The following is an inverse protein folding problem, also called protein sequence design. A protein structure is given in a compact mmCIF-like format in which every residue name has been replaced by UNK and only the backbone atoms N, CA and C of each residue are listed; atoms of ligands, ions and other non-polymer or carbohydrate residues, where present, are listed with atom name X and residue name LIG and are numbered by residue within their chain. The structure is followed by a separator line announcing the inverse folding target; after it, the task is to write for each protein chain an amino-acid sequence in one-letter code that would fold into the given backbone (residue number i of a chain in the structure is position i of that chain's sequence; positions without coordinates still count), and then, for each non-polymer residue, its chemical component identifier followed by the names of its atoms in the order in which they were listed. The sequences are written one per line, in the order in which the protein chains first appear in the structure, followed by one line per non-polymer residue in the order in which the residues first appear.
data_IF_590655285904
#
_entry.id   IF_590655285904
#
_cell.length_a   1.000
_cell.length_b   1.000
_cell.length_c   1.000
_cell.angle_alpha   90.00
_cell.angle_beta   90.00
_cell.angle_gamma   90.00
#
_symmetry.space_group_name_H-M   'P 1'
#
loop_
_entity.id
_entity.type
_entity.pdbx_description
1 polymer ?
#
# COMPACT_ATOMS: atom_id res chain seq x y z
N UNK A 1 18.68 34.78 41.59
CA UNK A 1 16.68 34.41 41.42
C UNK A 1 16.01 34.83 40.57
N UNK A 2 15.76 34.73 39.26
CA UNK A 2 15.22 34.84 37.78
C UNK A 2 14.26 33.99 37.43
N UNK A 3 13.18 33.09 37.62
CA UNK A 3 11.96 32.40 37.61
C UNK A 3 11.21 32.86 36.91
N UNK A 4 10.53 32.31 35.73
CA UNK A 4 9.01 32.28 35.44
C UNK A 4 8.81 33.43 34.19
N UNK A 5 9.30 32.71 33.10
CA UNK A 5 7.98 32.82 31.90
C UNK A 5 8.30 31.44 31.14
N UNK A 6 8.20 30.46 31.58
CA UNK A 6 7.82 29.02 29.91
C UNK A 6 6.36 29.74 29.79
N UNK A 7 6.21 29.83 28.91
CA UNK A 7 4.90 30.34 28.47
C UNK A 7 4.09 28.93 28.39
N UNK A 8 2.83 28.62 28.49
CA UNK A 8 2.44 27.92 28.31
C UNK A 8 1.75 27.23 27.21
N UNK A 9 3.04 26.44 26.35
CA UNK A 9 3.06 25.73 24.83
C UNK A 9 1.83 24.86 24.86
N UNK A 10 0.74 25.86 24.13
CA UNK A 10 -0.35 25.22 24.27
C UNK A 10 0.02 23.83 23.34
N UNK A 11 -0.93 22.72 22.83
CA UNK A 11 -0.46 21.59 21.95
C UNK A 11 -1.44 21.75 20.58
N UNK A 12 -0.98 21.09 20.25
CA UNK A 12 -1.67 20.83 18.76
C UNK A 12 -2.97 20.57 19.36
N UNK A 13 -3.76 20.11 19.61
CA UNK A 13 -4.66 19.53 20.03
C UNK A 13 -5.58 20.56 20.63
N UNK A 14 -4.78 21.08 21.94
CA UNK A 14 -5.45 22.38 22.09
C UNK A 14 -5.54 23.63 21.25
N UNK A 15 -4.59 23.77 20.45
CA UNK A 15 -4.50 24.97 19.19
C UNK A 15 -5.91 24.76 18.28
N UNK A 16 -5.85 23.50 18.13
CA UNK A 16 -7.02 23.41 17.20
C UNK A 16 -8.53 23.74 17.64
N UNK A 17 -8.56 23.15 19.17
CA UNK A 17 -10.01 23.25 19.67
C UNK A 17 -10.60 24.71 20.22
N UNK A 18 -8.92 25.42 20.15
CA UNK A 18 -9.63 26.68 20.61
C UNK A 18 -9.67 27.91 19.28
N UNK A 19 -8.84 27.49 18.31
CA UNK A 19 -8.97 28.37 17.24
C UNK A 19 -9.91 27.66 15.83
N UNK A 20 -9.60 26.50 15.93
CA UNK A 20 -11.38 26.11 15.05
C UNK A 20 -9.63 25.59 13.60
N UNK A 21 -8.65 25.86 13.65
CA UNK A 21 -7.59 26.05 12.44
C UNK A 21 -6.36 25.32 12.83
N UNK A 22 -5.42 25.14 12.19
CA UNK A 22 -4.21 24.37 12.21
C UNK A 22 -3.17 26.25 12.23
N UNK A 23 -2.67 26.04 14.02
CA UNK A 23 -1.92 26.97 14.15
C UNK A 23 -0.58 26.28 14.14
N UNK A 24 0.56 27.14 14.28
CA UNK A 24 2.08 27.16 14.99
C UNK A 24 2.13 25.17 15.30
N UNK A 25 1.58 24.82 15.90
CA UNK A 25 1.50 23.96 16.89
C UNK A 25 1.32 22.50 16.09
N UNK A 26 0.16 22.47 15.42
CA UNK A 26 -0.01 21.60 14.77
C UNK A 26 0.32 21.31 12.79
N UNK A 27 0.96 22.67 12.84
CA UNK A 27 1.57 22.76 11.51
C UNK A 27 3.19 21.76 11.55
N UNK A 28 3.69 22.08 13.26
CA UNK A 28 4.95 21.52 13.80
C UNK A 28 5.00 19.94 13.94
N UNK A 29 4.13 19.34 14.73
CA UNK A 29 3.61 18.52 14.58
C UNK A 29 3.56 17.35 13.45
N UNK A 30 2.31 17.93 12.11
CA UNK A 30 2.32 17.57 10.88
C UNK A 30 3.91 17.58 10.16
N UNK A 31 4.56 18.48 10.64
CA UNK A 31 6.23 18.21 9.83
C UNK A 31 7.07 17.28 10.46
N UNK A 32 7.01 17.19 11.80
CA UNK A 32 7.48 15.62 12.56
C UNK A 32 6.72 14.21 12.01
N UNK A 33 5.82 14.31 12.35
CA UNK A 33 4.82 13.01 11.57
C UNK A 33 5.11 12.84 10.20
N UNK A 34 5.47 13.62 9.04
CA UNK A 34 5.29 13.01 7.86
C UNK A 34 6.91 12.74 7.58
N UNK A 35 7.82 13.53 8.17
CA UNK A 35 9.44 12.90 8.44
C UNK A 35 9.33 12.04 9.08
N UNK A 36 8.70 11.76 10.27
CA UNK A 36 8.99 9.94 10.50
C UNK A 36 8.22 9.23 9.60
N UNK A 37 7.23 9.24 9.13
CA UNK A 37 6.33 8.46 8.09
C UNK A 37 7.41 8.01 6.74
N UNK A 38 7.54 9.10 6.20
CA UNK A 38 8.46 9.06 4.64
C UNK A 38 9.40 8.19 4.74
N UNK A 39 10.15 8.54 5.83
CA UNK A 39 11.40 7.61 5.70
C UNK A 39 10.87 6.39 5.89
N UNK A 40 9.86 5.64 5.66
CA UNK A 40 9.41 3.75 5.96
C UNK A 40 9.11 4.08 4.42
N UNK A 41 8.73 4.92 3.52
CA UNK A 41 8.41 4.52 2.28
C UNK A 41 10.11 4.98 1.07
N UNK A 42 10.74 4.38 1.49
CA UNK A 42 11.60 4.44 0.34
C UNK A 42 11.80 5.08 -1.09
N UNK A 43 10.36 4.67 -1.92
CA UNK A 43 10.18 4.93 -2.52
C UNK A 43 9.58 6.44 -3.52
N UNK A 44 9.40 7.00 -2.64
CA UNK A 44 9.11 8.35 -2.55
C UNK A 44 9.86 8.99 -1.61
N UNK A 45 11.38 8.78 -1.26
CA UNK A 45 12.43 9.55 -1.15
C UNK A 45 13.40 9.61 -2.19
N UNK A 46 13.40 9.88 -3.20
CA UNK A 46 14.12 10.44 -4.12
C UNK A 46 15.10 11.19 -3.90
N UNK A 47 16.56 11.03 -4.17
CA UNK A 47 17.67 11.95 -3.78
C UNK A 47 17.25 13.60 -4.07
N UNK A 48 15.99 13.61 -4.64
CA UNK A 48 16.35 15.29 -4.64
C UNK A 48 14.58 15.66 -4.58
N UNK A 49 13.61 14.77 -3.35
CA UNK A 49 12.54 15.06 -3.01
C UNK A 49 12.56 15.68 -1.74
N UNK A 50 12.51 17.22 -1.87
CA UNK A 50 12.65 18.16 0.00
C UNK A 50 11.52 17.96 0.56
N UNK A 51 11.51 17.40 1.90
CA UNK A 51 10.54 17.14 2.75
C UNK A 51 9.36 18.43 2.95
N UNK A 52 10.09 19.12 2.70
CA UNK A 52 8.92 20.75 2.67
C UNK A 52 7.86 20.48 1.43
N UNK A 53 8.23 19.92 -0.09
CA UNK A 53 7.22 19.58 -0.74
C UNK A 53 6.22 18.77 -0.14
N UNK A 54 7.00 17.50 0.66
CA UNK A 54 5.88 16.74 0.84
C UNK A 54 4.86 17.07 1.97
N UNK A 55 5.50 17.88 2.80
CA UNK A 55 4.56 18.55 4.15
C UNK A 55 3.09 19.57 3.09
N UNK A 56 3.85 19.87 2.20
CA UNK A 56 3.06 21.55 1.12
C UNK A 56 2.16 20.29 0.77
N UNK A 57 2.03 19.07 -0.50
CA UNK A 57 1.71 18.19 -1.03
C UNK A 57 0.09 17.91 -0.04
N UNK A 58 1.11 17.39 1.05
CA UNK A 58 -0.05 16.95 2.23
C UNK A 58 -1.17 17.66 2.64
N UNK A 59 -0.48 18.81 2.93
CA UNK A 59 -1.30 20.04 3.47
C UNK A 59 -1.99 20.64 1.99
N UNK A 60 -1.78 20.29 0.93
CA UNK A 60 -2.75 20.99 -0.11
C UNK A 60 -4.28 19.77 -0.04
N UNK A 61 -3.49 18.76 -0.39
CA UNK A 61 -4.53 17.34 -0.51
C UNK A 61 -5.25 17.30 0.62
N UNK A 62 -4.70 17.48 1.86
CA UNK A 62 -5.47 16.97 3.22
C UNK A 62 -6.17 17.67 4.43
N UNK A 63 -5.41 18.99 4.43
CA UNK A 63 -5.29 19.73 5.45
C UNK A 63 -6.72 19.85 6.08
N UNK A 64 -7.62 20.32 4.81
CA UNK A 64 -9.40 20.26 4.91
C UNK A 64 -9.98 19.59 5.44
N UNK A 65 -9.51 18.48 4.85
CA UNK A 65 -10.33 16.92 5.36
C UNK A 65 -9.94 16.56 6.81
N UNK A 66 -8.59 16.66 7.37
CA UNK A 66 -7.77 16.09 8.51
C UNK A 66 -8.07 17.07 9.45
N UNK A 67 -8.80 18.35 9.35
CA UNK A 67 -8.88 19.57 9.99
C UNK A 67 -10.25 18.75 11.03
N UNK A 68 -10.84 18.78 9.80
CA UNK A 68 -12.65 18.35 9.75
C UNK A 68 -12.92 17.00 10.87
N UNK A 69 -12.12 16.05 10.48
CA UNK A 69 -11.57 14.66 11.17
C UNK A 69 -11.23 14.80 12.91
N UNK A 70 -10.09 15.37 12.76
CA UNK A 70 -9.52 15.78 14.08
C UNK A 70 -10.41 16.58 14.65
N UNK A 71 -11.08 17.58 14.36
CA UNK A 71 -11.85 18.73 15.54
C UNK A 71 -13.28 17.86 15.99
N UNK A 72 -13.46 16.62 15.12
CA UNK A 72 -14.82 16.10 15.39
C UNK A 72 -14.22 14.68 16.54
N UNK A 73 -13.17 13.88 16.09
CA UNK A 73 -12.91 12.56 16.36
C UNK A 73 -11.80 13.09 17.25
N UNK A 74 -10.93 13.93 17.77
CA UNK A 74 -9.59 13.34 18.74
C UNK A 74 -10.08 13.92 19.77
N UNK A 75 -10.05 13.53 20.79
CA UNK A 75 -10.59 13.67 22.59
C UNK A 75 -9.58 14.15 22.93
N UNK A 76 -8.06 14.02 23.07
CA UNK A 76 -6.95 14.56 23.60
C UNK A 76 -5.44 14.22 22.53
N UNK A 77 -4.58 14.95 23.14
CA UNK A 77 -3.28 14.79 22.21
C UNK A 77 -3.11 13.80 21.91
N UNK A 78 -2.97 12.72 22.37
CA UNK A 78 -2.71 11.06 22.04
C UNK A 78 -3.59 10.54 20.86
N UNK A 79 -4.96 10.79 21.04
CA UNK A 79 -6.00 10.52 19.70
C UNK A 79 -5.88 11.55 18.64
N UNK A 80 -5.39 12.86 19.15
CA UNK A 80 -5.08 13.52 17.76
C UNK A 80 -3.96 13.07 17.07
N UNK A 81 -2.60 12.94 17.53
CA UNK A 81 -1.63 12.64 16.40
C UNK A 81 -1.59 11.39 16.46
N UNK A 82 -2.49 10.20 16.72
CA UNK A 82 -2.58 9.05 16.36
C UNK A 82 -3.30 9.05 15.12
N UNK A 83 -4.44 9.65 15.05
CA UNK A 83 -5.43 9.98 13.89
C UNK A 83 -4.51 10.66 12.52
N UNK A 84 -3.89 11.71 13.12
CA UNK A 84 -3.25 12.49 11.80
C UNK A 84 -2.26 11.77 11.13
N UNK A 85 -1.09 10.69 12.29
CA UNK A 85 0.04 9.79 11.76
C UNK A 85 -0.55 9.21 10.58
N UNK A 86 -2.09 8.22 11.39
CA UNK A 86 -3.22 7.29 10.44
C UNK A 86 -3.03 7.73 8.73
N UNK A 87 -3.67 9.19 9.30
CA UNK A 87 -4.04 10.19 7.54
C UNK A 87 -3.01 10.59 7.17
N UNK A 88 -2.10 10.54 7.75
CA UNK A 88 -0.19 11.23 6.63
C UNK A 88 0.37 9.39 6.16
N UNK A 89 0.32 8.60 6.85
CA UNK A 89 0.42 7.40 6.25
C UNK A 89 -0.35 6.65 4.92
N UNK A 90 -1.87 6.97 5.32
CA UNK A 90 -2.53 6.30 4.04
C UNK A 90 -2.30 7.32 2.89
N UNK A 91 -2.49 8.65 3.10
CA UNK A 91 -1.98 9.51 2.22
C UNK A 91 -0.57 9.19 1.18
N UNK A 92 0.51 8.49 2.32
CA UNK A 92 2.10 8.47 1.35
C UNK A 92 1.41 7.24 0.63
N UNK A 93 1.08 6.32 1.27
CA UNK A 93 0.71 4.76 0.56
C UNK A 93 -0.14 5.12 -0.53
N UNK A 94 -1.12 5.70 -0.90
CA UNK A 94 -1.47 6.24 -2.24
C UNK A 94 -1.32 7.05 -3.22
N UNK A 95 0.01 7.40 -2.31
CA UNK A 95 1.63 8.76 -2.89
C UNK A 95 2.40 7.09 -3.77
N UNK A 96 2.23 6.39 -2.92
CA UNK A 96 3.55 5.64 -3.33
C UNK A 96 3.13 4.62 -4.32
N UNK A 97 1.64 4.64 -4.37
CA UNK A 97 1.01 3.23 -5.30
C UNK A 97 1.24 4.73 -6.74
N UNK A 98 1.22 5.51 -6.73
CA UNK A 98 1.00 6.74 -8.38
C UNK A 98 2.31 6.79 -8.88
N UNK A 99 3.39 6.54 -7.45
CA UNK A 99 4.83 6.15 -8.80
C UNK A 99 5.07 5.06 -9.71
N UNK A 100 5.82 5.20 -10.84
CA UNK A 100 6.28 3.86 -11.61
C UNK A 100 6.44 2.98 -10.60
N UNK A 101 6.92 2.45 -9.76
CA UNK A 101 7.71 1.43 -8.96
C UNK A 101 6.23 0.73 -8.44
N UNK A 102 5.25 2.13 -7.94
CA UNK A 102 3.93 1.37 -7.38
C UNK A 102 2.86 0.24 -8.48
N UNK A 103 2.97 1.31 -9.95
CA UNK A 103 2.46 0.94 -11.32
C UNK A 103 3.42 -0.38 -11.57
N UNK A 104 4.01 -0.47 -11.60
CA UNK A 104 5.51 -1.79 -11.76
C UNK A 104 5.14 -2.64 -10.74
N UNK A 105 4.73 -3.10 -9.71
CA UNK A 105 3.87 -3.81 -8.52
C UNK A 105 2.69 -4.21 -8.80
N UNK A 106 1.56 -3.24 -8.97
CA UNK A 106 0.65 -4.12 -9.61
C UNK A 106 0.77 -4.96 -11.08
N UNK A 107 1.35 -4.42 -12.07
CA UNK A 107 1.52 -4.89 -12.83
C UNK A 107 2.09 -6.33 -12.86
N UNK A 108 3.16 -6.73 -11.99
CA UNK A 108 3.36 -7.99 -11.59
C UNK A 108 2.64 -8.40 -10.97
N UNK A 109 2.18 -7.74 -10.07
CA UNK A 109 1.08 -8.71 -8.89
C UNK A 109 -0.52 -8.94 -10.05
N UNK A 110 -1.02 -8.69 -11.07
CA UNK A 110 -1.81 -8.65 -11.98
C UNK A 110 -0.96 -10.28 -13.22
N UNK A 111 0.31 -10.11 -13.77
CA UNK A 111 0.94 -11.10 -14.50
C UNK A 111 0.63 -12.01 -13.54
N UNK A 112 1.53 -12.21 -12.11
CA UNK A 112 1.24 -13.81 -11.34
C UNK A 112 -0.16 -14.24 -11.32
N UNK A 113 -1.15 -13.45 -10.93
CA UNK A 113 -2.64 -13.68 -10.51
C UNK A 113 -2.95 -14.26 -12.15
N UNK A 114 -2.71 -13.56 -13.19
CA UNK A 114 -3.35 -14.18 -14.61
C UNK A 114 -2.83 -15.02 -15.04
N UNK A 115 -1.57 -15.71 -15.02
CA UNK A 115 -0.60 -16.83 -15.43
C UNK A 115 -0.49 -17.90 -14.91
N UNK A 116 -1.39 -19.12 -15.43
CA UNK A 116 -1.42 -20.51 -14.89
C UNK A 116 0.14 -21.06 -14.75
N UNK A 117 1.19 -20.27 -15.04
CA UNK A 117 2.34 -20.87 -14.61
C UNK A 117 2.43 -20.69 -13.12
N UNK A 118 2.18 -19.63 -12.30
CA UNK A 118 2.33 -18.86 -10.82
C UNK A 118 1.06 -19.63 -10.36
N UNK A 119 1.71 -19.57 -8.68
CA UNK A 119 0.74 -19.61 -7.55
C UNK A 119 1.16 -18.99 -6.66
N UNK A 120 -0.21 -18.11 -5.80
CA UNK A 120 0.47 -18.63 -4.57
C UNK A 120 0.66 -19.68 -3.27
N UNK A 121 1.85 -19.44 -2.25
CA UNK A 121 1.70 -20.84 -1.69
C UNK A 121 0.76 -20.95 -1.22
N UNK A 122 0.23 -22.03 -0.42
CA UNK A 122 -1.13 -22.12 -0.08
C UNK A 122 -0.78 -21.84 1.48
N UNK A 123 -1.86 -21.19 2.54
CA UNK A 123 -1.57 -21.20 4.04
C UNK A 123 -1.32 -22.41 4.36
N UNK A 124 -0.27 -22.68 5.09
CA UNK A 124 0.07 -23.62 6.40
C UNK A 124 1.15 -24.06 5.58
N UNK A 125 1.88 -23.78 4.34
CA UNK A 125 3.02 -24.48 3.61
C UNK A 125 4.39 -23.50 4.30
N UNK A 126 5.84 -23.47 4.23
CA UNK A 126 6.62 -22.80 4.23
C UNK A 126 6.41 -21.63 2.89
N UNK A 127 6.31 -20.57 3.49
CA UNK A 127 6.18 -19.32 2.64
C UNK A 127 4.86 -18.82 1.68
N UNK A 128 4.05 -19.44 3.07
CA UNK A 128 2.51 -18.86 2.94
C UNK A 128 2.34 -17.25 2.63
N UNK A 129 1.76 -17.31 1.49
CA UNK A 129 1.25 -16.21 0.59
C UNK A 129 2.49 -15.17 -0.38
N UNK A 130 4.08 -15.87 0.10
CA UNK A 130 4.61 -15.95 -1.38
C UNK A 130 4.21 -16.51 -2.38
N UNK A 131 5.01 -16.45 -3.80
CA UNK A 131 4.77 -16.86 -5.28
C UNK A 131 5.38 -17.50 -5.47
N UNK A 132 5.18 -18.88 -6.26
CA UNK A 132 6.45 -19.70 -6.91
C UNK A 132 5.52 -20.34 -7.96
N UNK A 133 6.45 -20.89 -8.90
CA UNK A 133 6.23 -21.66 -10.10
C UNK A 133 5.19 -22.83 -9.99
N UNK A 134 4.06 -22.65 -10.54
CA UNK A 134 3.18 -23.68 -10.22
C UNK A 134 4.03 -25.05 -10.35
N UNK A 135 3.00 -26.03 -9.08
CA UNK A 135 3.55 -27.42 -9.03
C UNK A 135 5.04 -27.51 -8.13
N UNK A 136 5.76 -26.15 -7.83
CA UNK A 136 6.75 -26.81 -7.15
C UNK A 136 6.57 -26.45 -5.85
N UNK A 137 7.63 -27.25 -4.91
CA UNK A 137 7.25 -27.13 -3.69
C UNK A 137 8.41 -26.81 -2.23
N UNK A 138 8.86 -25.79 -3.43
CA UNK A 138 10.47 -25.18 -2.96
C UNK A 138 10.03 -23.91 -1.38
N UNK A 139 10.99 -24.03 -0.14
CA UNK A 139 11.51 -23.23 0.88
C UNK A 139 11.15 -21.81 0.21
N UNK A 140 11.12 -20.74 1.42
CA UNK A 140 11.22 -19.29 1.06
C UNK A 140 13.03 -19.31 0.35
N UNK A 141 12.86 -18.62 -0.83
CA UNK A 141 14.06 -18.35 -1.05
C UNK A 141 14.63 -17.01 -0.59
N UNK A 142 15.95 -17.24 -0.21
CA UNK A 142 16.94 -17.17 1.14
C UNK A 142 18.14 -16.77 0.20
N UNK A 143 18.44 -16.40 -0.85
CA UNK A 143 20.22 -16.76 -1.39
C UNK A 143 20.06 -14.90 -1.47
N UNK A 144 21.17 -14.63 -2.43
CA UNK A 144 21.59 -13.22 -2.65
C UNK A 144 20.98 -13.02 -4.24
N UNK A 145 20.38 -11.62 -3.58
CA UNK A 145 19.28 -11.08 -4.12
C UNK A 145 20.19 -10.46 -5.96
N UNK A 146 21.61 -10.48 -5.75
CA UNK A 146 22.09 -10.40 -6.99
C UNK A 146 21.81 -11.33 -7.98
N UNK A 147 21.95 -12.84 -7.50
CA UNK A 147 21.44 -14.02 -8.42
C UNK A 147 20.43 -13.68 -9.03
N UNK A 148 18.80 -13.12 -8.64
CA UNK A 148 18.10 -13.08 -8.99
C UNK A 148 17.79 -11.89 -10.36
N UNK A 149 18.65 -11.00 -9.48
CA UNK A 149 18.97 -9.87 -10.79
C UNK A 149 19.69 -10.50 -12.17
N UNK A 150 20.76 -11.37 -12.14
CA UNK A 150 21.66 -11.75 -12.71
C UNK A 150 20.81 -12.75 -13.79
N UNK A 151 19.69 -13.00 -13.16
CA UNK A 151 18.46 -14.17 -13.97
C UNK A 151 17.54 -13.45 -14.79
N UNK A 152 17.28 -12.10 -14.50
CA UNK A 152 16.46 -11.37 -15.09
C UNK A 152 17.80 -10.90 -15.98
N UNK A 153 18.52 -10.03 -16.21
CA UNK A 153 18.80 -9.67 -17.05
C UNK A 153 19.59 -10.64 -18.29
N UNK A 154 19.42 -11.58 -17.95
CA UNK A 154 19.85 -12.99 -18.79
C UNK A 154 18.97 -13.07 -19.83
N UNK A 155 17.41 -12.62 -19.80
CA UNK A 155 16.46 -12.77 -20.33
C UNK A 155 16.65 -11.93 -21.86
N UNK A 156 16.41 -12.91 -22.50
CA UNK A 156 17.08 -12.18 -23.97
C UNK A 156 15.72 -11.78 -24.44
N UNK A 157 15.99 -10.88 -25.84
CA UNK A 157 14.47 -10.12 -26.22
C UNK A 157 13.45 -9.29 -25.69
N UNK A 158 13.95 -8.98 -24.88
CA UNK A 158 13.07 -7.86 -23.43
C UNK A 158 12.60 -6.66 -24.55
N UNK A 159 11.27 -6.52 -24.62
CA UNK A 159 10.92 -5.61 -25.72
C UNK A 159 10.14 -4.48 -24.70
N UNK A 160 10.63 -3.26 -24.78
CA UNK A 160 10.02 -1.54 -23.98
C UNK A 160 8.92 -1.30 -25.26
N UNK A 161 7.69 -1.67 -24.76
CA UNK A 161 6.67 -0.84 -25.73
C UNK A 161 7.20 0.58 -26.09
N UNK A 162 7.06 0.43 -28.16
CA UNK A 162 7.10 2.22 -28.09
C UNK A 162 5.30 2.61 -27.55
N UNK A 163 5.45 3.47 -26.92
CA UNK A 163 4.47 4.13 -26.38
C UNK A 163 4.26 5.73 -26.70
N UNK A 164 2.84 6.28 -27.15
CA UNK A 164 2.47 7.14 -27.75
C UNK A 164 1.27 8.18 -27.21
N UNK A 165 0.96 7.73 -26.30
CA UNK A 165 0.07 8.22 -25.43
C UNK A 165 0.60 9.50 -24.05
N UNK A 166 0.29 10.53 -24.80
CA UNK A 166 0.63 11.23 -23.73
C UNK A 166 0.06 11.54 -22.29
N UNK A 167 -1.21 10.86 -22.59
CA UNK A 167 -2.27 11.00 -20.99
C UNK A 167 -2.07 9.61 -20.08
N UNK A 168 -1.36 8.61 -20.50
CA UNK A 168 -1.34 7.41 -19.87
C UNK A 168 0.19 7.05 -19.46
N UNK A 169 0.35 6.56 -18.49
CA UNK A 169 2.23 6.00 -18.28
C UNK A 169 2.28 5.00 -19.54
N UNK A 170 3.57 5.00 -19.90
CA UNK A 170 4.53 4.06 -20.34
C UNK A 170 4.07 2.55 -19.60
N UNK A 171 4.12 1.31 -19.85
CA UNK A 171 4.10 0.41 -19.36
C UNK A 171 6.15 -0.13 -19.40
N UNK A 172 6.65 -0.49 -18.67
CA UNK A 172 8.28 -0.55 -18.55
C UNK A 172 8.59 -1.72 -19.30
N UNK A 173 7.19 -2.52 -19.65
CA UNK A 173 7.85 -3.54 -21.01
C UNK A 173 6.59 -4.80 -21.14
N UNK A 174 6.90 -5.25 -22.30
CA UNK A 174 5.61 -6.11 -22.71
C UNK A 174 4.85 -6.94 -21.65
N UNK A 175 3.83 -7.71 -21.85
CA UNK A 175 3.22 -8.97 -20.76
C UNK A 175 3.87 -9.96 -21.29
N UNK A 176 4.32 -10.20 -22.58
CA UNK A 176 5.35 -11.40 -22.61
C UNK A 176 6.76 -11.54 -22.33
N UNK A 177 7.20 -10.68 -22.09
CA UNK A 177 8.82 -9.80 -21.93
C UNK A 177 8.69 -9.86 -20.40
N UNK A 178 7.27 -9.43 -19.42
CA UNK A 178 7.27 -9.79 -18.34
C UNK A 178 7.20 -11.37 -17.61
N UNK A 179 6.44 -11.84 -18.64
CA UNK A 179 6.39 -13.33 -17.74
C UNK A 179 7.99 -14.05 -18.43
N UNK A 180 8.47 -13.42 -19.21
CA UNK A 180 10.03 -14.70 -19.34
C UNK A 180 10.64 -14.10 -18.47
N UNK A 181 10.48 -12.63 -17.39
CA UNK A 181 11.73 -12.45 -16.59
C UNK A 181 11.38 -13.42 -15.39
N UNK A 182 9.39 -13.26 -15.45
CA UNK A 182 9.30 -13.67 -13.89
C UNK A 182 9.73 -15.24 -13.89
N UNK A 183 9.67 -16.21 -15.11
CA UNK A 183 10.20 -17.33 -14.99
C UNK A 183 11.30 -17.29 -14.69
N UNK A 184 12.15 -16.92 -15.29
CA UNK A 184 13.65 -16.95 -15.14
C UNK A 184 13.95 -16.85 -13.70
N UNK A 185 13.54 -15.60 -12.87
CA UNK A 185 13.29 -15.30 -11.51
C UNK A 185 13.19 -16.76 -10.64
N UNK A 186 11.67 -17.04 -11.09
CA UNK A 186 11.31 -17.99 -10.10
C UNK A 186 12.25 -19.44 -10.31
N UNK A 187 12.62 -19.88 -11.45
CA UNK A 187 13.82 -20.88 -12.00
C UNK A 187 14.58 -20.94 -11.15
N UNK A 188 15.23 -19.62 -11.01
CA UNK A 188 16.30 -19.40 -10.50
C UNK A 188 16.61 -19.36 -9.26
N UNK A 189 15.33 -18.81 -8.68
CA UNK A 189 15.03 -18.96 -6.86
C UNK A 189 14.69 -20.22 -6.48
N UNK A 190 14.47 -21.35 -7.23
CA UNK A 190 13.88 -22.76 -7.01
C UNK A 190 13.00 -22.66 -5.66
N UNK A 191 12.33 -21.54 -5.21
CA UNK A 191 11.55 -21.51 -4.32
C UNK A 191 10.54 -20.62 -4.33
N UNK A 192 10.16 -19.80 -3.40
CA UNK A 192 8.49 -19.17 -3.15
C UNK A 192 9.45 -17.37 -2.91
N UNK A 193 9.23 -16.76 -3.55
CA UNK A 193 9.33 -15.15 -3.50
C UNK A 193 8.22 -14.20 -3.26
N UNK A 194 8.50 -13.21 -2.23
CA UNK A 194 8.02 -12.27 -1.98
C UNK A 194 7.85 -11.12 -3.14
N UNK A 195 6.52 -10.31 -3.36
CA UNK A 195 6.21 -9.79 -4.32
C UNK A 195 7.14 -8.27 -4.18
N UNK A 196 7.40 -8.06 -3.08
CA UNK A 196 8.89 -7.05 -2.91
C UNK A 196 10.28 -7.42 -3.57
N UNK A 197 10.51 -8.68 -3.33
CA UNK A 197 11.84 -9.26 -3.71
C UNK A 197 12.24 -9.23 -5.58
N UNK A 198 10.47 -9.36 -5.84
CA UNK A 198 10.28 -9.28 -7.31
C UNK A 198 10.44 -7.87 -8.05
N UNK A 199 9.79 -7.22 -7.59
CA UNK A 199 9.72 -5.75 -7.91
C UNK A 199 11.29 -5.23 -7.86
N UNK A 200 11.77 -5.68 -6.90
CA UNK A 200 13.13 -5.06 -6.35
C UNK A 200 14.02 -5.24 -7.99
N UNK A 201 14.08 -6.89 -8.34
CA UNK A 201 14.52 -7.52 -9.43
C UNK A 201 14.30 -6.72 -10.61
N UNK A 202 13.06 -6.21 -10.95
CA UNK A 202 12.67 -5.31 -12.24
C UNK A 202 12.87 -4.19 -11.43
N UNK A 203 12.86 -3.53 -10.59
CA UNK A 203 13.61 -1.87 -10.18
C UNK A 203 15.08 -1.98 -10.62
N UNK A 204 15.95 -3.09 -10.48
CA UNK A 204 17.23 -3.16 -10.99
C UNK A 204 17.45 -3.40 -12.14
N UNK A 205 17.06 -3.90 -12.82
CA UNK A 205 16.96 -4.29 -14.51
C UNK A 205 16.11 -3.43 -15.16
N UNK A 206 14.87 -2.56 -14.69
CA UNK A 206 14.58 -1.46 -15.87
C UNK A 206 14.89 0.09 -14.85
N UNK A 207 15.76 0.22 -14.43
CA UNK A 207 15.57 1.35 -13.53
C UNK A 207 15.79 2.77 -14.48
N UNK A 208 16.48 2.82 -15.50
CA UNK A 208 16.36 3.43 -16.51
C UNK A 208 15.31 4.14 -16.99
N UNK A 209 13.73 2.76 -16.93
CA UNK A 209 12.72 3.42 -17.57
C UNK A 209 11.94 3.91 -16.93
N UNK A 210 12.44 3.56 -15.59
CA UNK A 210 11.51 4.09 -14.02
C UNK A 210 12.12 5.21 -13.89
N UNK A 211 13.01 5.70 -14.03
CA UNK A 211 13.37 6.87 -13.52
C UNK A 211 14.13 7.26 -14.70
N UNK A 212 14.09 8.68 -15.77
CA UNK A 212 15.02 8.42 -16.63
C UNK A 212 15.64 10.00 -16.16
N UNK A 213 16.69 9.49 -15.76
CA UNK A 213 17.57 10.32 -15.40
C UNK A 213 17.85 11.47 -16.65
N UNK A 214 17.26 12.54 -16.77
CA UNK A 214 17.75 13.61 -17.75
C UNK A 214 19.17 14.26 -17.16
N UNK A 215 20.09 13.46 -18.05
CA UNK A 215 21.04 13.65 -17.43
C UNK A 215 21.51 14.81 -18.49
N UNK A 216 21.76 16.11 -17.87
CA UNK A 216 22.29 17.56 -19.18
C UNK A 216 23.42 16.93 -19.24
N UNK A 217 23.52 16.99 -20.92
CA UNK A 217 25.07 16.46 -21.65
C UNK A 217 26.02 17.56 -21.59
N UNK A 218 26.79 17.55 -20.95
CA UNK A 218 27.80 18.09 -20.45
C UNK A 218 28.30 18.18 -19.24
N UNK A 219 29.07 16.88 -18.92
CA UNK A 219 29.80 16.93 -17.06
C UNK A 219 30.26 15.91 -17.53
N UNK A 220 31.49 15.64 -17.36
CA UNK A 220 32.67 14.91 -17.53
C UNK A 220 33.17 14.10 -15.44
N UNK A 221 32.52 14.45 -15.02
CA UNK A 221 32.41 14.30 -13.57
C UNK A 221 31.44 13.05 -12.76
N UNK A 222 30.62 12.51 -13.52
CA UNK A 222 29.74 11.85 -12.44
C UNK A 222 30.33 10.17 -12.76
N UNK A 223 31.34 10.01 -12.09
CA UNK A 223 31.72 8.43 -11.57
C UNK A 223 31.74 8.04 -10.75
N UNK A 224 30.47 8.26 -9.40
CA UNK A 224 30.49 7.18 -8.45
C UNK A 224 29.35 6.67 -8.23
N UNK A 225 28.89 5.68 -8.64
CA UNK A 225 27.60 4.97 -8.09
C UNK A 225 27.60 4.67 -6.72
N UNK A 226 27.17 5.06 -6.06
CA UNK A 226 27.07 4.24 -4.20
C UNK A 226 25.93 3.75 -4.71
N UNK A 227 26.16 2.64 -3.95
CA UNK A 227 25.73 1.50 -3.89
C UNK A 227 24.47 1.99 -2.67
N UNK A 228 23.49 2.55 -2.96
CA UNK A 228 22.90 2.64 -1.77
C UNK A 228 21.33 2.21 -2.15
N UNK A 229 20.92 0.71 -2.40
CA UNK A 229 19.97 0.56 -2.82
C UNK A 229 18.99 0.30 -1.20
N UNK A 230 17.57 0.32 -1.33
CA UNK A 230 16.92 -0.41 0.12
C UNK A 230 16.79 -1.73 0.16
N UNK A 231 16.96 -2.30 0.68
CA UNK A 231 16.94 -3.37 1.28
C UNK A 231 15.58 -4.37 1.05
N UNK A 232 15.39 -5.49 1.14
CA UNK A 232 13.88 -6.25 1.15
C UNK A 232 13.42 -6.09 2.69
N UNK A 233 14.08 -5.52 3.25
CA UNK A 233 13.70 -5.28 5.14
C UNK A 233 12.92 -3.72 4.86
N UNK A 234 12.97 -3.11 3.95
CA UNK A 234 12.41 -1.70 3.25
C UNK A 234 11.24 -1.64 2.77
N UNK A 235 10.65 -2.77 2.09
CA UNK A 235 9.29 -3.30 1.56
C UNK A 235 8.16 -4.16 2.11
N UNK A 236 8.49 -3.74 3.64
CA UNK A 236 7.88 -4.38 4.71
C UNK A 236 6.33 -4.14 4.71
N UNK A 237 6.20 -2.90 3.95
CA UNK A 237 4.86 -1.79 4.53
C UNK A 237 3.32 -2.40 4.20
N UNK A 238 3.43 -3.24 2.79
CA UNK A 238 2.27 -3.89 2.67
C UNK A 238 1.45 -5.15 3.85
N UNK A 239 2.48 -5.87 4.79
CA UNK A 239 2.08 -6.57 5.66
C UNK A 239 1.54 -6.09 6.42
N UNK A 240 2.24 -4.77 7.35
CA UNK A 240 1.22 -3.70 7.78
C UNK A 240 -0.27 -3.34 7.86
N UNK A 241 -0.02 -2.99 6.22
CA UNK A 241 -1.33 -2.47 5.81
C UNK A 241 -2.57 -3.63 5.68
N UNK A 242 -2.00 -5.03 5.77
CA UNK A 242 -3.05 -6.10 5.76
C UNK A 242 -3.23 -6.33 6.95
N UNK A 243 -2.41 -6.19 7.90
CA UNK A 243 -2.09 -6.38 9.53
C UNK A 243 -3.26 -5.30 10.17
N UNK A 244 -3.46 -3.80 9.63
CA UNK A 244 -4.06 -2.52 9.85
C UNK A 244 -5.25 -3.34 9.26
N UNK A 245 -5.99 -3.79 7.98
CA UNK A 245 -7.22 -3.81 7.53
C UNK A 245 -7.64 -5.39 8.65
N UNK A 246 -6.84 -6.24 8.88
CA UNK A 246 -6.85 -7.58 9.76
C UNK A 246 -7.66 -7.18 10.91
N UNK A 247 -7.11 -6.28 11.50
CA UNK A 247 -7.42 -5.65 13.43
C UNK A 247 -8.40 -4.54 12.87
N UNK A 248 -8.38 -3.64 11.88
CA UNK A 248 -9.52 -3.20 11.67
C UNK A 248 -10.93 -3.86 11.33
N UNK A 249 -10.89 -5.10 10.69
CA UNK A 249 -11.73 -6.34 10.53
C UNK A 249 -12.04 -6.75 11.92
N UNK A 250 -11.18 -7.05 12.67
CA UNK A 250 -11.39 -7.49 13.85
C UNK A 250 -12.27 -6.65 14.91
N UNK A 251 -11.81 -5.36 14.72
CA UNK A 251 -12.53 -4.55 15.87
C UNK A 251 -13.95 -4.33 15.10
N UNK A 252 -14.55 -4.60 13.90
CA UNK A 252 -15.71 -4.11 13.34
C UNK A 252 -16.49 -5.04 13.44
N UNK A 253 -15.94 -6.55 13.65
CA UNK A 253 -16.64 -7.68 14.00
C UNK A 253 -17.19 -7.40 15.50
N UNK A 254 -16.50 -7.36 16.56
CA UNK A 254 -16.64 -6.66 17.50
C UNK A 254 -18.08 -5.91 17.78
N UNK A 255 -18.85 -4.43 16.62
CA UNK A 255 -19.29 -3.58 16.69
C UNK A 255 -20.64 -4.18 15.67
N UNK A 256 -20.44 -5.22 15.16
CA UNK A 256 -21.68 -5.44 14.29
C UNK A 256 -22.52 -6.89 14.80
N UNK A 257 -23.90 -7.17 15.05
CA UNK A 257 -24.48 -7.61 15.32
C UNK A 257 -24.63 -8.87 15.19
N UNK A 258 -24.81 -9.91 15.65
CA UNK A 258 -25.35 -11.67 15.22
C UNK A 258 -25.60 -11.66 14.15
N UNK A 259 -26.98 -11.03 13.68
CA UNK A 259 -26.96 -11.35 12.32
C UNK A 259 -26.14 -10.63 11.00
N UNK A 260 -25.85 -9.46 11.42
CA UNK A 260 -24.70 -8.66 10.43
C UNK A 260 -23.54 -9.70 10.61
N UNK A 261 -22.90 -10.67 11.13
CA UNK A 261 -21.83 -11.07 11.28
C UNK A 261 -22.38 -12.68 10.52
N UNK A 262 -23.53 -12.69 10.44
CA UNK A 262 -24.27 -14.16 9.43
C UNK A 262 -24.22 -13.93 8.46
N UNK A 263 -24.54 -12.38 7.64
CA UNK A 263 -24.70 -11.88 6.33
C UNK A 263 -23.17 -11.35 5.40
N UNK A 264 -22.18 -11.09 6.39
CA UNK A 264 -21.02 -10.94 5.92
C UNK A 264 -20.17 -12.00 4.94
N UNK A 265 -20.38 -13.00 4.98
CA UNK A 265 -19.98 -14.36 4.06
C UNK A 265 -20.51 -13.79 2.65
N UNK A 266 -21.86 -13.59 2.78
CA UNK A 266 -22.24 -13.09 1.14
C UNK A 266 -22.40 -11.59 0.94
N UNK A 267 -21.81 -11.14 0.97
CA UNK A 267 -21.67 -9.69 0.74
C UNK A 267 -20.69 -9.41 -0.82
N UNK A 268 -20.15 -10.53 -1.27
CA UNK A 268 -19.79 -10.69 -2.71
C UNK A 268 -20.76 -11.41 -3.29
N UNK A 269 -21.21 -11.93 -3.13
CA UNK A 269 -22.82 -13.19 -3.23
C UNK A 269 -24.40 -12.94 -2.92
N UNK A 270 -24.54 -11.61 -3.68
CA UNK A 270 -26.02 -11.31 -3.20
C UNK A 270 -26.99 -12.67 -3.85
N UNK A 271 -26.67 -13.66 -4.42
CA UNK A 271 -27.66 -14.49 -4.71
C UNK A 271 -27.91 -15.44 -3.41
N UNK A 272 -26.35 -15.70 -2.88
CA UNK A 272 -26.33 -16.34 -1.79
C UNK A 272 -26.95 -16.00 -0.20
N UNK A 273 -27.46 -14.14 -0.41
CA UNK A 273 -28.07 -13.65 0.52
C UNK A 273 -29.65 -14.14 0.35
N UNK A 274 -29.99 -13.93 -0.35
CA UNK A 274 -31.70 -14.28 -0.77
C UNK A 274 -32.13 -15.41 0.03
N UNK A 275 -31.26 -16.77 -0.11
CA UNK A 275 -31.14 -18.17 0.23
C UNK A 275 -31.50 -18.18 1.80
N UNK A 276 -30.13 -16.94 2.36
CA UNK A 276 -29.92 -17.08 4.14
C UNK A 276 -31.15 -16.11 4.60
N UNK A 277 -31.37 -15.19 4.12
CA UNK A 277 -32.30 -14.74 4.65
C UNK A 277 -33.73 -15.01 4.06
N UNK A 278 -33.97 -15.31 2.92
CA UNK A 278 -35.39 -16.11 2.45
C UNK A 278 -36.55 -14.63 2.08
N UNK A 279 -35.37 -13.69 1.54
CA UNK A 279 -36.16 -12.52 1.28
C UNK A 279 -36.09 -12.37 -0.68
N UNK A 280 -36.77 -11.66 -0.91
CA UNK A 280 -36.98 -11.55 -2.67
C UNK A 280 -35.41 -10.72 -2.95
N UNK A 281 -35.14 -10.69 -4.22
CA UNK A 281 -34.04 -9.80 -4.83
C UNK A 281 -33.47 -8.15 -4.60
N UNK A 282 -34.79 -8.09 -4.64
CA UNK A 282 -33.92 -6.58 -4.38
C UNK A 282 -33.91 -6.26 -2.98
N UNK A 283 -34.69 -6.70 -1.78
CA UNK A 283 -34.48 -6.64 -0.37
C UNK A 283 -33.18 -6.85 -0.17
N UNK A 284 -32.72 -8.45 -1.07
CA UNK A 284 -31.15 -9.05 -0.39
C UNK A 284 -30.27 -8.06 -0.50
N UNK A 285 -30.44 -6.81 -1.97
CA UNK A 285 -29.54 -6.47 -2.43
C UNK A 285 -29.29 -4.80 -1.87
N UNK A 286 -30.65 -4.37 -1.13
CA UNK A 286 -30.67 -3.54 -0.26
C UNK A 286 -30.17 -4.00 1.05
N UNK A 287 -30.10 -5.23 1.53
CA UNK A 287 -28.85 -5.52 2.90
C UNK A 287 -27.90 -5.62 2.51
N UNK A 288 -27.08 -6.07 1.30
CA UNK A 288 -26.08 -5.89 1.10
C UNK A 288 -25.44 -4.44 1.05
N UNK A 289 -26.11 -3.36 0.69
CA UNK A 289 -25.65 -2.05 0.55
C UNK A 289 -25.75 -1.51 1.46
N UNK A 290 -26.26 -1.75 2.57
CA UNK A 290 -26.33 -0.93 3.82
C UNK A 290 -25.69 -1.66 4.62
N UNK A 291 -24.86 -2.94 4.85
CA UNK A 291 -24.14 -3.43 5.43
C UNK A 291 -22.94 -3.24 5.03
N UNK A 292 -22.60 -3.04 3.75
CA UNK A 292 -21.40 -2.14 2.95
C UNK A 292 -21.22 -0.75 3.39
N UNK A 293 -22.47 -0.18 3.26
CA UNK A 293 -22.48 1.26 3.46
C UNK A 293 -21.89 1.46 5.02
N UNK A 294 -22.32 0.35 5.97
CA UNK A 294 -22.16 0.51 7.31
C UNK A 294 -20.30 0.13 7.88
N UNK A 295 -20.30 -0.60 7.07
CA UNK A 295 -19.03 -1.26 7.04
C UNK A 295 -17.87 -0.20 6.88
N UNK A 296 -18.19 0.48 5.71
CA UNK A 296 -17.38 1.73 4.95
C UNK A 296 -17.04 2.56 5.97
N UNK A 297 -18.13 3.05 6.60
CA UNK A 297 -18.43 4.36 7.75
C UNK A 297 -17.46 3.98 9.09
N UNK A 298 -17.55 2.49 9.41
CA UNK A 298 -16.77 1.92 10.83
C UNK A 298 -15.19 1.79 10.19
N UNK A 299 -15.22 1.50 9.32
CA UNK A 299 -13.53 1.60 8.36
C UNK A 299 -13.16 2.96 8.56
N UNK A 300 -13.83 3.80 8.29
CA UNK A 300 -13.60 5.23 8.67
C UNK A 300 -13.11 6.20 7.30
N UNK A 301 -14.05 5.50 6.19
CA UNK A 301 -13.23 6.06 4.39
C UNK A 301 -13.33 5.17 3.32
N UNK A 302 -13.84 5.70 2.78
CA UNK A 302 -13.84 4.45 1.14
C UNK A 302 -12.06 4.16 0.80
N UNK A 303 -11.12 4.39 1.54
CA UNK A 303 -9.93 4.09 0.64
C UNK A 303 -9.23 3.01 1.48
N UNK A 304 -9.74 2.01 2.49
CA UNK A 304 -9.45 1.12 3.01
C UNK A 304 -10.59 0.33 3.67
N UNK A 305 -11.49 0.80 3.03
CA UNK A 305 -12.64 -0.48 2.97
C UNK A 305 -12.65 -1.63 2.27
N UNK A 306 -12.61 -1.54 0.96
CA UNK A 306 -12.64 -2.96 0.23
C UNK A 306 -11.51 -4.11 1.06
N UNK A 307 -10.71 -3.43 0.95
CA UNK A 307 -9.59 -4.08 2.00
C UNK A 307 -10.34 -5.02 3.18
N UNK A 308 -10.53 -4.16 4.18
CA UNK A 308 -11.25 -4.46 5.47
C UNK A 308 -12.75 -5.24 5.03
N UNK A 309 -13.58 -5.06 3.82
CA UNK A 309 -14.82 -6.10 3.83
C UNK A 309 -14.37 -7.02 3.49
N UNK A 310 -13.31 -7.21 2.30
CA UNK A 310 -12.57 -8.55 2.04
C UNK A 310 -11.77 -9.80 3.53
N UNK A 311 -11.22 -8.78 4.50
CA UNK A 311 -10.65 -9.33 5.38
C UNK A 311 -12.32 -10.02 6.77
N UNK A 312 -13.43 -8.96 6.27
CA UNK A 312 -14.38 -9.67 7.03
C UNK A 312 -15.37 -10.71 6.87
N UNK A 313 -15.51 -10.33 5.44
CA UNK A 313 -15.54 -11.53 4.64
C UNK A 313 -14.91 -13.00 5.16
N UNK A 314 -13.44 -12.82 5.09
CA UNK A 314 -12.97 -14.09 5.39
C UNK A 314 -12.86 -14.42 6.84
N UNK A 315 -13.04 -13.41 7.81
CA UNK A 315 -13.02 -13.78 9.34
C UNK A 315 -14.61 -14.47 9.58
N UNK A 316 -15.55 -13.88 8.90
CA UNK A 316 -17.04 -14.74 9.27
C UNK A 316 -17.04 -16.06 8.57
N UNK A 317 -16.08 -16.07 7.65
CA UNK A 317 -16.14 -17.97 7.13
C UNK A 317 -16.12 -17.53 5.37
N UNK A 318 -16.70 -16.89 5.09
CA UNK A 318 -16.88 -16.93 3.54
C UNK A 318 -15.77 -16.70 2.78
N UNK A 319 -15.96 -17.48 1.07
CA UNK A 319 -14.68 -17.45 0.61
C UNK A 319 -14.76 -15.79 -0.08
N UNK A 320 -13.76 -15.10 -0.40
CA UNK A 320 -14.03 -13.68 -0.50
C UNK A 320 -13.59 -13.86 -2.48
N UNK A 321 -14.57 -14.30 -3.29
CA UNK A 321 -14.22 -13.69 -4.25
C UNK A 321 -12.84 -12.66 -4.83
N UNK A 322 -12.20 -12.83 -5.35
CA UNK A 322 -11.28 -11.73 -5.89
C UNK A 322 -11.77 -10.99 -7.22
#
# INVERSE_FOLDING_TARGET
MSSAARGCAISAFKELRELGYFGIECLTLVQDLVREEVRKFPVLAPENLELDDVVQDFLVDRLKAVTVTLAVQAGDDASFARLLRRTIRNWLIDRARQTDIGHLRRSVEKVLADEDAFEQVPAKQPGAGRWRLRGTAGEPWSGDPSELVAAAWAVPGVKVPKWSSASRRPPVTDRSSMIAVLRAVFETASGSLEVGQIVEVFVRRFGGVLDPLVVPLNDPSASALADDTPTAEDYVITSDAELDAAMKAAEIIGVLSPDERRLAPHLANPSSLQDTLKVGRAQAYQHAANLKKKIVELAGGRDDAEQVVLELIRLCGGVAEQ
#
